data_IF_928350652001
#
_entry.id   IF_928350652001
#
_cell.length_a   1.000
_cell.length_b   1.000
_cell.length_c   1.000
_cell.angle_alpha   90.00
_cell.angle_beta   90.00
_cell.angle_gamma   90.00
#
_symmetry.space_group_name_H-M   'P 1'
#
loop_
_entity.id
_entity.type
_entity.pdbx_description
1 polymer ?
#
# COMPACT_ATOMS: atom_id res chain seq x y z
N UNK A 1 -28.89 -11.85 25.50
CA UNK A 1 -27.30 -12.25 25.12
C UNK A 1 -27.33 -11.55 24.01
N UNK A 2 -26.82 -11.02 23.60
CA UNK A 2 -26.72 -9.93 22.78
C UNK A 2 -26.29 -11.01 21.13
N UNK A 3 -26.66 -10.85 20.46
CA UNK A 3 -26.58 -11.78 18.95
C UNK A 3 -25.14 -11.09 18.50
N UNK A 4 -23.99 -11.82 18.35
CA UNK A 4 -22.76 -10.77 18.07
C UNK A 4 -23.15 -11.29 16.11
N UNK A 5 -23.85 -10.09 15.79
CA UNK A 5 -23.86 -9.91 14.36
C UNK A 5 -22.36 -9.48 13.91
N UNK A 6 -22.18 -11.28 12.71
CA UNK A 6 -21.13 -11.05 12.07
C UNK A 6 -20.68 -9.50 11.17
N UNK A 7 -19.77 -8.95 11.38
CA UNK A 7 -19.46 -7.94 10.13
C UNK A 7 -19.90 -8.42 8.98
N UNK A 8 -20.76 -7.82 8.43
CA UNK A 8 -21.06 -7.72 6.81
C UNK A 8 -19.47 -7.91 5.69
N UNK A 9 -18.96 -9.14 5.89
CA UNK A 9 -17.79 -9.02 4.49
C UNK A 9 -18.05 -8.49 3.51
N UNK A 10 -17.97 -7.39 3.25
CA UNK A 10 -17.33 -6.94 1.98
C UNK A 10 -16.59 -7.91 0.78
N UNK A 11 -17.17 -8.20 -0.05
CA UNK A 11 -15.80 -9.10 -0.89
C UNK A 11 -14.75 -8.28 -1.49
N UNK A 12 -13.94 -8.58 -0.69
CA UNK A 12 -12.83 -8.02 -1.59
C UNK A 12 -12.92 -8.54 -2.93
N UNK A 13 -13.04 -7.07 -3.55
CA UNK A 13 -12.38 -6.66 -5.22
C UNK A 13 -13.13 -5.12 -5.46
N UNK A 14 -12.10 -4.21 -4.62
CA UNK A 14 -12.57 -2.67 -5.82
C UNK A 14 -11.60 -3.39 -6.78
N UNK A 15 -12.48 -3.34 -8.02
CA UNK A 15 -11.65 -3.09 -9.08
C UNK A 15 -11.47 -2.00 -9.89
N UNK A 16 -10.14 -1.72 -10.08
CA UNK A 16 -9.53 -1.09 -11.37
C UNK A 16 -10.49 0.62 -11.30
N UNK A 17 -10.08 1.66 -10.91
CA UNK A 17 -10.39 2.82 -11.31
C UNK A 17 -11.79 3.33 -10.03
N UNK A 18 -11.07 3.80 -8.48
CA UNK A 18 -12.09 4.02 -7.52
C UNK A 18 -11.34 5.37 -6.68
N UNK A 19 -12.09 6.37 -6.72
CA UNK A 19 -11.34 7.51 -6.18
C UNK A 19 -11.38 7.66 -4.59
N UNK A 20 -10.58 8.39 -3.85
CA UNK A 20 -11.14 8.65 -2.64
C UNK A 20 -12.22 9.12 -2.40
N UNK A 21 -13.05 9.95 -2.93
CA UNK A 21 -14.09 10.39 -3.09
C UNK A 21 -15.16 9.74 -3.43
N UNK A 22 -15.37 8.54 -4.29
CA UNK A 22 -16.12 7.87 -4.85
C UNK A 22 -15.60 6.36 -3.54
N UNK A 23 -14.86 6.12 -2.70
CA UNK A 23 -14.79 5.30 -1.62
C UNK A 23 -15.54 6.44 -0.70
N UNK A 24 -15.13 7.17 -0.39
CA UNK A 24 -16.17 7.76 0.76
C UNK A 24 -17.57 8.21 0.40
N UNK A 25 -17.87 8.20 -0.41
CA UNK A 25 -19.65 8.34 -1.28
C UNK A 25 -19.94 6.40 -1.08
N UNK A 26 -19.15 5.51 -0.85
CA UNK A 26 -19.86 4.19 -0.85
C UNK A 26 -19.82 3.61 0.32
N UNK A 27 -19.08 4.77 1.39
CA UNK A 27 -18.93 4.54 3.31
C UNK A 27 -17.84 3.90 2.54
N UNK A 28 -16.71 3.45 2.59
CA UNK A 28 -15.57 3.02 2.25
C UNK A 28 -14.42 3.99 2.97
N UNK A 29 -14.40 3.64 3.87
CA UNK A 29 -13.24 4.58 4.66
C UNK A 29 -12.09 3.95 5.31
N UNK A 30 -12.20 2.97 5.74
CA UNK A 30 -11.36 1.72 5.98
C UNK A 30 -11.22 0.59 5.41
N UNK A 31 -9.56 -0.02 5.49
CA UNK A 31 -9.73 -0.91 4.89
C UNK A 31 -8.56 -2.00 5.97
N UNK A 32 -9.60 -2.98 5.77
CA UNK A 32 -8.90 -4.06 6.68
C UNK A 32 -7.75 -5.21 6.27
N UNK A 33 -7.19 -4.88 6.84
CA UNK A 33 -5.58 -6.26 6.80
C UNK A 33 -5.06 -7.38 7.78
N UNK A 34 -4.74 -8.16 7.22
CA UNK A 34 -4.29 -9.50 8.64
C UNK A 34 -2.62 -9.24 8.52
N UNK A 35 -2.28 -9.44 9.31
CA UNK A 35 -1.08 -9.01 9.15
C UNK A 35 0.15 -10.73 10.64
N UNK A 36 0.93 -11.59 10.10
CA UNK A 36 1.51 -12.11 10.78
C UNK A 36 3.28 -11.65 11.66
N UNK A 37 3.29 -11.83 12.61
CA UNK A 37 4.60 -11.88 13.41
C UNK A 37 5.52 -12.78 12.48
N UNK A 38 6.26 -12.14 12.63
CA UNK A 38 8.00 -12.90 11.88
C UNK A 38 8.49 -14.01 12.89
N UNK A 39 8.20 -13.59 14.30
CA UNK A 39 8.93 -13.64 15.14
C UNK A 39 7.98 -15.54 15.88
N UNK A 40 7.07 -14.74 16.54
CA UNK A 40 6.17 -15.42 17.15
C UNK A 40 5.02 -16.02 16.62
N UNK A 41 4.73 -15.98 14.92
CA UNK A 41 3.37 -16.27 13.90
C UNK A 41 2.22 -16.16 14.39
N UNK A 42 2.48 -14.96 15.83
CA UNK A 42 0.62 -15.02 15.85
C UNK A 42 0.48 -13.88 14.95
N UNK A 43 -0.72 -13.55 14.75
CA UNK A 43 -1.57 -13.40 13.83
C UNK A 43 -2.46 -11.84 14.02
N UNK A 44 -2.75 -10.77 13.86
CA UNK A 44 -3.24 -9.46 14.03
C UNK A 44 -4.15 -8.80 12.72
N UNK A 45 -5.59 -8.53 13.07
CA UNK A 45 -6.19 -7.92 11.98
C UNK A 45 -5.94 -6.24 12.44
N UNK A 46 -6.35 -5.83 11.41
CA UNK A 46 -6.20 -4.06 11.63
C UNK A 46 -7.01 -3.31 10.54
N UNK A 47 -7.15 -1.89 11.04
CA UNK A 47 -7.99 -1.14 10.13
C UNK A 47 -6.66 -0.10 10.29
N UNK A 48 -6.55 0.39 8.44
CA UNK A 48 -6.49 1.62 7.88
C UNK A 48 -7.66 2.56 7.61
N UNK A 49 -7.22 3.76 8.37
CA UNK A 49 -8.20 4.94 7.29
C UNK A 49 -7.45 5.43 6.19
N UNK A 50 -8.30 5.26 5.58
CA UNK A 50 -7.97 5.25 3.72
C UNK A 50 -7.37 6.81 3.51
N UNK A 51 -8.03 7.51 3.86
CA UNK A 51 -7.94 9.29 3.46
C UNK A 51 -6.98 9.89 4.56
N UNK A 52 -6.78 9.26 5.90
CA UNK A 52 -5.40 9.59 6.69
C UNK A 52 -4.00 9.29 6.14
N UNK A 53 -4.27 7.62 5.78
CA UNK A 53 -2.91 6.80 5.23
C UNK A 53 -2.72 7.35 3.63
N UNK A 54 -3.35 7.91 2.75
CA UNK A 54 -3.55 8.08 2.26
C UNK A 54 -2.64 10.04 1.57
N UNK A 55 -2.86 10.87 2.90
CA UNK A 55 -2.14 11.89 3.20
C UNK A 55 -0.76 11.42 3.13
N UNK A 56 -0.52 10.83 4.48
CA UNK A 56 0.54 10.59 5.17
C UNK A 56 1.45 9.63 3.92
N UNK A 57 1.11 9.56 2.69
CA UNK A 57 1.89 8.58 2.00
C UNK A 57 2.04 9.91 0.74
N UNK A 58 1.02 10.61 0.62
CA UNK A 58 1.14 11.50 -0.50
C UNK A 58 2.56 12.37 0.03
N UNK A 59 1.75 13.24 1.24
CA UNK A 59 3.02 13.50 1.53
C UNK A 59 4.98 13.56 1.84
N UNK A 60 4.86 11.86 2.05
CA UNK A 60 5.87 11.19 1.82
C UNK A 60 6.75 11.25 0.68
N UNK A 61 5.56 11.46 -0.33
CA UNK A 61 6.28 10.98 -1.66
C UNK A 61 6.56 12.39 -2.79
N UNK A 62 5.56 13.42 -1.82
CA UNK A 62 6.16 15.24 -2.23
C UNK A 62 7.35 15.60 -1.65
N UNK A 63 7.09 15.42 -0.33
CA UNK A 63 9.04 15.50 -0.06
C UNK A 63 10.06 14.62 -0.27
N UNK A 64 9.87 13.80 -0.83
CA UNK A 64 10.57 12.77 -1.25
C UNK A 64 11.05 13.35 -2.95
N UNK A 65 10.54 14.00 -3.38
CA UNK A 65 10.40 14.24 -5.09
C UNK A 65 11.18 16.42 -4.82
N UNK A 66 10.96 16.83 -3.39
CA UNK A 66 11.75 17.87 -3.49
C UNK A 66 13.02 17.73 -3.00
N UNK A 67 13.12 16.42 -2.93
CA UNK A 67 15.04 16.43 -1.87
C UNK A 67 15.89 14.73 -3.20
N UNK A 68 14.88 14.84 -3.97
CA UNK A 68 15.89 13.55 -4.92
C UNK A 68 15.43 13.55 -6.06
N UNK A 69 15.82 14.05 -7.14
CA UNK A 69 15.87 14.21 -8.60
C UNK A 69 15.60 12.72 -9.53
N UNK A 70 14.23 12.55 -10.04
CA UNK A 70 13.86 11.30 -10.55
C UNK A 70 14.70 10.39 -11.10
N UNK A 71 15.66 10.54 -11.62
CA UNK A 71 16.60 10.64 -12.42
C UNK A 71 17.78 9.49 -11.54
N UNK A 72 17.66 10.26 -10.29
CA UNK A 72 18.80 9.51 -9.30
C UNK A 72 17.90 8.10 -8.32
N UNK A 73 16.25 8.06 -8.71
CA UNK A 73 15.65 6.84 -8.55
C UNK A 73 15.46 6.24 -9.87
N UNK A 74 15.51 6.67 -11.10
CA UNK A 74 15.61 5.62 -12.15
C UNK A 74 17.06 4.81 -12.20
N UNK A 75 17.69 4.97 -12.12
CA UNK A 75 19.52 4.17 -11.94
C UNK A 75 19.58 3.72 -11.23
N UNK A 76 18.53 3.49 -10.07
CA UNK A 76 18.92 3.25 -8.36
C UNK A 76 19.72 3.18 -7.17
N UNK A 77 20.82 3.93 -7.46
CA UNK A 77 21.34 4.80 -6.72
C UNK A 77 20.85 5.86 -5.60
N UNK A 78 19.11 5.99 -5.66
CA UNK A 78 17.75 6.42 -4.52
C UNK A 78 17.76 4.79 -4.03
N UNK A 79 17.94 5.02 -2.87
CA UNK A 79 17.60 3.95 -1.91
C UNK A 79 15.97 4.47 -1.57
N UNK A 80 15.26 4.06 -2.47
CA UNK A 80 13.59 3.92 -1.85
C UNK A 80 13.38 3.22 -0.94
N UNK A 81 13.55 3.35 -0.09
CA UNK A 81 12.84 2.32 1.01
C UNK A 81 11.99 2.90 1.70
N UNK A 82 10.83 2.80 1.49
CA UNK A 82 9.57 3.24 2.15
C UNK A 82 9.80 2.25 3.18
N UNK A 83 10.20 3.40 4.61
CA UNK A 83 10.04 2.37 6.18
C UNK A 83 8.76 2.03 6.09
N UNK A 84 8.49 0.59 6.00
CA UNK A 84 7.29 0.03 6.35
C UNK A 84 6.72 0.17 7.77
N UNK A 85 5.19 0.62 7.65
CA UNK A 85 4.48 1.05 9.03
C UNK A 85 5.23 -0.24 9.76
N UNK A 86 5.82 -0.26 10.69
CA UNK A 86 5.70 -0.79 11.66
C UNK A 86 4.83 -1.10 12.80
N UNK A 87 4.34 -2.43 12.30
CA UNK A 87 3.04 -2.33 13.54
C UNK A 87 3.70 -3.44 14.73
N UNK A 88 3.72 -3.24 15.47
CA UNK A 88 3.98 -4.12 16.74
C UNK A 88 3.24 -5.46 17.27
N UNK A 89 3.89 -6.54 17.22
CA UNK A 89 3.11 -7.63 17.62
C UNK A 89 3.24 -7.42 19.43
N UNK A 90 1.92 -7.53 19.54
CA UNK A 90 0.85 -7.35 21.07
C UNK A 90 1.09 -9.03 21.73
N UNK A 91 2.22 -9.73 21.50
CA UNK A 91 2.85 -10.79 22.02
C UNK A 91 4.13 -11.01 22.45
N UNK A 92 4.95 -10.27 21.53
CA UNK A 92 6.51 -10.47 21.76
C UNK A 92 7.15 -8.55 21.87
N UNK A 93 5.51 -8.20 21.27
CA UNK A 93 6.35 -6.74 21.72
C UNK A 93 7.32 -6.15 21.12
N UNK A 94 7.69 -6.66 20.19
CA UNK A 94 8.71 -5.99 19.35
C UNK A 94 8.26 -5.24 17.71
N UNK A 95 8.82 -4.16 18.17
CA UNK A 95 8.36 -3.44 17.20
C UNK A 95 8.55 -3.07 15.80
N UNK A 96 8.82 -4.16 15.38
CA UNK A 96 9.27 -4.16 13.90
C UNK A 96 9.22 -5.72 13.24
N UNK A 97 8.15 -6.33 13.89
CA UNK A 97 7.88 -7.76 13.39
C UNK A 97 6.69 -8.23 12.72
N UNK A 98 5.56 -7.73 12.59
CA UNK A 98 4.77 -7.20 11.93
C UNK A 98 4.94 -7.79 10.28
N UNK A 99 4.50 -8.12 9.19
CA UNK A 99 3.86 -8.46 7.81
C UNK A 99 3.05 -8.87 7.38
N UNK A 100 2.32 -7.80 6.40
CA UNK A 100 0.78 -8.72 5.87
C UNK A 100 0.75 -10.42 5.25
N UNK A 101 0.18 -10.78 5.25
CA UNK A 101 -0.65 -12.03 5.00
C UNK A 101 -0.61 -11.92 3.40
N UNK A 102 0.45 -12.23 2.56
CA UNK A 102 0.34 -12.20 1.26
C UNK A 102 -0.35 -13.13 0.69
N UNK A 103 -1.61 -13.99 0.40
CA UNK A 103 -1.81 -15.18 0.28
C UNK A 103 -1.79 -15.34 -1.44
N UNK A 104 -1.79 -16.70 -2.11
CA UNK A 104 -2.08 -16.83 -3.32
C UNK A 104 -3.63 -16.87 -3.91
N UNK A 105 -4.37 -17.51 -3.34
CA UNK A 105 -5.88 -17.49 -3.74
C UNK A 105 -6.93 -17.35 -2.48
N UNK A 106 -6.79 -17.16 -1.64
CA UNK A 106 -8.05 -16.69 -0.74
C UNK A 106 -7.49 -16.12 0.40
N UNK A 107 -6.37 -15.66 0.69
CA UNK A 107 -5.94 -14.69 1.71
C UNK A 107 -6.31 -12.83 0.76
N UNK A 108 -6.23 -12.58 -0.27
CA UNK A 108 -6.81 -11.90 -1.13
C UNK A 108 -7.85 -11.19 -0.29
N UNK A 109 -9.32 -12.09 0.04
CA UNK A 109 -10.62 -11.66 1.03
C UNK A 109 -9.43 -10.93 2.80
N UNK A 110 -8.44 -10.78 2.53
CA UNK A 110 -7.96 -10.15 3.72
C UNK A 110 -7.32 -9.05 3.69
N UNK A 111 -6.12 -8.98 2.76
CA UNK A 111 -4.93 -7.89 1.97
C UNK A 111 -5.71 -7.65 0.89
N UNK A 112 -6.01 -6.25 0.66
CA UNK A 112 -6.53 -5.49 -0.80
C UNK A 112 -5.28 -4.81 -1.35
N UNK A 113 -4.52 -4.34 -2.41
CA UNK A 113 -3.47 -3.64 -2.86
C UNK A 113 -3.26 -2.35 -2.32
N UNK A 114 -4.71 -1.96 -1.99
CA UNK A 114 -5.02 -0.37 -1.29
C UNK A 114 -4.38 -1.16 -0.03
N UNK A 115 -4.73 -1.84 0.95
CA UNK A 115 -3.97 -2.09 1.78
C UNK A 115 -2.78 -2.21 2.33
N UNK A 116 -1.94 -2.90 1.27
CA UNK A 116 -0.49 -2.96 0.84
C UNK A 116 0.38 -1.79 0.85
N UNK A 117 -0.10 -0.62 0.03
CA UNK A 117 0.00 0.46 -0.71
C UNK A 117 0.20 1.54 1.02
N UNK A 118 -1.41 1.53 1.55
CA UNK A 118 -1.64 2.56 2.30
C UNK A 118 -0.60 2.34 3.75
N UNK A 119 -0.33 1.01 4.02
CA UNK A 119 0.43 0.29 4.98
C UNK A 119 1.96 0.59 4.79
N UNK A 120 2.00 0.91 3.70
CA UNK A 120 3.27 1.27 3.32
C UNK A 120 3.97 -0.57 3.23
N UNK A 121 3.45 -1.26 2.83
CA UNK A 121 3.99 -2.46 3.08
C UNK A 121 4.33 -3.50 1.48
N UNK A 122 4.21 -2.15 0.56
CA UNK A 122 4.72 -3.20 -0.49
C UNK A 122 6.46 -3.37 -0.45
N UNK A 123 7.00 -2.51 0.33
CA UNK A 123 8.59 -3.27 0.28
C UNK A 123 8.95 -4.50 0.71
N UNK A 124 7.71 -4.96 1.41
CA UNK A 124 7.60 -6.81 1.85
C UNK A 124 7.03 -7.56 0.79
N UNK A 125 6.36 -6.89 -0.45
CA UNK A 125 5.94 -8.31 -1.34
C UNK A 125 6.92 -8.35 -2.24
N UNK A 126 6.84 -9.29 -2.48
CA UNK A 126 8.42 -10.33 -3.83
C UNK A 126 8.14 -9.39 -4.89
N UNK A 127 9.06 -9.65 -5.95
CA UNK A 127 8.74 -8.98 -6.96
C UNK A 127 8.17 -9.69 -8.09
N UNK A 128 7.63 -11.17 -7.90
CA UNK A 128 6.76 -12.25 -8.56
C UNK A 128 5.53 -11.82 -8.40
N UNK A 129 5.14 -10.81 -7.10
CA UNK A 129 4.00 -10.91 -6.48
C UNK A 129 3.63 -9.67 -6.62
N UNK A 130 4.58 -8.48 -6.96
CA UNK A 130 4.53 -7.16 -7.57
C UNK A 130 4.30 -7.26 -9.00
N UNK A 131 4.28 -7.94 -9.73
CA UNK A 131 4.50 -8.39 -10.79
C UNK A 131 2.40 -8.87 -11.02
N UNK A 132 2.62 -9.97 -10.44
CA UNK A 132 0.79 -10.57 -10.54
C UNK A 132 -0.06 -9.22 -10.26
N UNK A 133 0.29 -8.36 -8.81
CA UNK A 133 -0.57 -7.53 -8.27
C UNK A 133 -0.37 -6.36 -9.33
N UNK A 134 -0.03 -5.88 -10.42
CA UNK A 134 0.27 -5.33 -11.57
C UNK A 134 0.96 -5.55 -12.49
N UNK A 135 0.69 -6.09 -13.54
CA UNK A 135 0.71 -6.60 -14.83
C UNK A 135 1.21 -6.00 -16.05
N UNK A 136 0.19 -4.96 -16.24
CA UNK A 136 0.54 -4.00 -17.14
C UNK A 136 1.49 -3.40 -16.64
N UNK A 137 2.22 -3.44 -15.34
CA UNK A 137 3.53 -2.39 -15.15
C UNK A 137 5.19 -3.62 -15.92
N UNK A 138 5.21 -3.47 -17.08
CA UNK A 138 5.89 -4.15 -17.78
C UNK A 138 7.23 -3.31 -16.95
N UNK A 139 8.16 -4.55 -16.27
CA UNK A 139 9.21 -5.04 -15.65
C UNK A 139 10.38 -4.56 -16.22
N UNK A 140 10.66 -3.29 -16.58
CA UNK A 140 11.86 -2.82 -17.13
C UNK A 140 12.67 -2.19 -16.05
N UNK A 141 13.86 -2.80 -15.55
CA UNK A 141 14.33 -1.89 -14.10
C UNK A 141 14.96 -2.90 -12.92
N UNK A 142 15.27 -1.35 -12.06
CA UNK A 142 15.22 -2.27 -10.47
C UNK A 142 13.85 -2.20 -9.62
N UNK A 143 13.61 -3.77 -8.40
CA UNK A 143 12.79 -3.40 -8.10
C UNK A 143 12.09 -1.97 -7.12
N UNK A 144 13.27 -1.13 -6.82
CA UNK A 144 12.90 0.39 -6.60
C UNK A 144 11.81 0.78 -7.85
N UNK A 145 12.25 0.84 -8.58
CA UNK A 145 11.40 1.99 -9.62
C UNK A 145 10.16 1.27 -9.93
N UNK A 146 10.03 -0.10 -10.01
CA UNK A 146 8.93 -0.56 -10.41
C UNK A 146 8.00 -0.36 -8.55
N UNK A 147 8.22 -0.23 -7.71
CA UNK A 147 7.59 -0.02 -6.47
C UNK A 147 7.39 1.18 -6.60
N UNK A 148 8.25 2.19 -7.06
CA UNK A 148 7.91 3.64 -7.20
C UNK A 148 6.87 4.03 -7.82
N UNK A 149 7.21 3.47 -9.36
CA UNK A 149 6.02 3.74 -10.31
C UNK A 149 4.45 3.09 -10.21
N UNK A 150 4.36 1.99 -9.17
CA UNK A 150 3.35 1.47 -8.34
C UNK A 150 2.40 2.50 -7.33
N UNK A 151 3.36 2.86 -6.78
CA UNK A 151 3.03 3.76 -5.73
C UNK A 151 2.45 5.07 -6.26
N UNK A 152 2.94 5.35 -7.04
CA UNK A 152 2.52 7.10 -7.90
C UNK A 152 1.24 7.14 -8.76
N UNK A 153 1.38 5.75 -9.64
CA UNK A 153 0.32 5.36 -10.32
C UNK A 153 -0.88 4.70 -9.74
N UNK A 154 -0.77 4.43 -8.35
CA UNK A 154 -1.70 4.13 -7.33
C UNK A 154 -2.41 5.36 -6.58
N UNK A 155 -1.60 6.45 -6.04
CA UNK A 155 -1.86 7.48 -5.81
C UNK A 155 -2.37 8.46 -6.83
N UNK A 156 -2.51 8.53 -7.97
CA UNK A 156 -2.72 9.01 -8.86
C UNK A 156 -4.25 8.34 -9.57
N UNK A 157 -4.38 7.50 -9.00
CA UNK A 157 -5.92 6.66 -9.32
C UNK A 157 -6.65 7.17 -7.61
N UNK A 158 -5.96 7.06 -6.77
CA UNK A 158 -7.17 7.53 -5.44
C UNK A 158 -7.37 8.83 -5.78
N UNK A 159 -6.52 10.02 -5.90
CA UNK A 159 -6.63 11.08 -6.32
C UNK A 159 -6.20 11.81 -7.37
N UNK A 160 -6.82 12.09 -8.40
CA UNK A 160 -6.00 12.42 -9.84
C UNK A 160 -5.22 13.74 -10.07
N UNK A 161 -6.63 14.81 -8.92
CA UNK A 161 -6.02 15.87 -9.22
C UNK A 161 -5.16 16.30 -8.30
N UNK A 162 -4.58 16.08 -7.19
CA UNK A 162 -3.48 16.33 -6.47
C UNK A 162 -2.28 15.51 -6.66
N UNK A 163 -2.35 14.89 -7.21
CA UNK A 163 -1.00 13.90 -7.98
C UNK A 163 -0.53 13.99 -9.28
N UNK A 164 -1.46 15.05 -9.71
CA UNK A 164 -0.76 15.79 -10.64
C UNK A 164 1.03 16.71 -10.35
N UNK A 165 0.54 17.49 -9.32
CA UNK A 165 1.91 17.63 -8.76
C UNK A 165 3.13 16.59 -8.44
N UNK A 166 2.60 15.33 -8.26
CA UNK A 166 3.65 14.47 -8.21
C UNK A 166 4.72 13.80 -9.61
N UNK A 167 3.31 13.74 -10.49
CA UNK A 167 3.46 13.92 -11.91
C UNK A 167 4.35 14.71 -12.40
N UNK A 168 4.42 16.18 -12.07
CA UNK A 168 5.09 17.19 -12.82
C UNK A 168 6.26 17.12 -12.01
N UNK A 169 6.52 17.00 -11.03
CA UNK A 169 7.87 17.11 -9.89
C UNK A 169 8.56 15.30 -10.08
N UNK A 170 7.90 14.60 -10.56
CA UNK A 170 8.70 13.27 -11.21
C UNK A 170 8.86 13.10 -12.55
N UNK A 171 8.52 14.20 -13.27
CA UNK A 171 8.49 14.12 -14.49
C UNK A 171 7.81 13.02 -15.21
N UNK A 172 6.63 12.21 -15.04
CA UNK A 172 6.28 11.31 -15.71
C UNK A 172 5.24 11.69 -16.09
N UNK A 173 4.88 10.86 -17.07
CA UNK A 173 4.12 11.17 -18.62
C UNK A 173 2.40 11.05 -17.75
#
# INVERSE_FOLDING_TARGET
>A
MPAHQAPLLLPVLVPSLTTLEQLAEQGITTERGLLICNKCSEFKVVDLDIQHTFEILFQFFLQLGNQINFFSLQDGSGDLKPEPLHIACDKCISSKSMRPVIGNDDATEFNSWLFLLLGRFMGSVDGAQLVRLFPDNQYVGSRTKLLFNVCIGLLSQLDPVRSQQLLFLYQMP
#
